data_IF_534324342123
#
_entry.id   IF_534324342123
#
_cell.length_a   1.000
_cell.length_b   1.000
_cell.length_c   1.000
_cell.angle_alpha   90.00
_cell.angle_beta   90.00
_cell.angle_gamma   90.00
#
_symmetry.space_group_name_H-M   'P 1'
#
loop_
_entity.id
_entity.type
_entity.pdbx_description
1 polymer ?
#
# COMPACT_ATOMS: atom_id res chain seq x y z
N UNK A 1 -36.78 65.85 43.53
CA UNK A 1 -37.53 66.36 42.06
C UNK A 1 -36.58 65.92 40.73
N UNK A 2 -36.94 64.47 40.11
CA UNK A 2 -38.22 64.14 39.49
C UNK A 2 -38.03 62.78 39.30
N UNK A 3 -38.79 62.03 38.77
CA UNK A 3 -38.72 61.01 38.54
C UNK A 3 -39.01 60.95 37.01
N UNK A 4 -38.97 59.83 36.08
CA UNK A 4 -39.63 58.68 35.91
C UNK A 4 -38.73 57.76 34.94
N UNK A 5 -39.20 56.76 34.98
CA UNK A 5 -38.15 55.34 34.06
C UNK A 5 -38.46 55.53 33.00
N UNK A 6 -37.25 54.96 31.69
CA UNK A 6 -37.43 54.37 30.44
C UNK A 6 -37.77 52.52 30.35
N UNK A 7 -38.77 52.57 29.14
CA UNK A 7 -39.63 51.16 29.45
C UNK A 7 -38.46 50.46 28.52
N UNK A 8 -38.53 49.30 29.29
CA UNK A 8 -38.12 47.75 28.70
C UNK A 8 -39.26 47.40 27.67
N UNK A 9 -38.25 47.13 26.72
CA UNK A 9 -39.08 46.42 25.33
C UNK A 9 -38.51 45.44 25.30
N UNK A 10 -38.78 44.20 25.42
CA UNK A 10 -38.73 42.58 25.42
C UNK A 10 -38.58 42.29 24.24
N UNK A 11 -37.36 42.21 23.24
CA UNK A 11 -37.45 41.50 21.89
C UNK A 11 -37.67 39.73 21.80
N UNK A 12 -38.59 38.78 22.22
CA UNK A 12 -38.83 37.55 21.63
C UNK A 12 -38.23 37.35 20.35
N UNK A 13 -36.71 36.45 20.77
CA UNK A 13 -36.52 36.13 19.59
C UNK A 13 -37.03 34.62 19.63
N UNK A 14 -37.53 34.53 18.35
CA UNK A 14 -38.32 33.24 18.00
C UNK A 14 -37.82 32.00 17.87
N UNK A 15 -37.53 30.82 18.81
CA UNK A 15 -36.66 29.70 18.43
C UNK A 15 -37.38 28.60 17.53
N UNK A 16 -36.26 29.20 16.25
CA UNK A 16 -36.62 28.09 14.91
C UNK A 16 -35.86 26.73 15.45
N UNK A 17 -36.73 25.49 15.37
CA UNK A 17 -36.64 24.44 15.87
C UNK A 17 -36.11 24.07 14.36
N UNK A 18 -34.86 23.79 13.88
CA UNK A 18 -34.05 23.40 12.81
C UNK A 18 -34.25 21.43 13.40
N UNK A 19 -34.98 20.53 12.30
CA UNK A 19 -34.57 19.09 13.10
C UNK A 19 -33.37 18.65 11.98
N UNK A 20 -32.81 18.62 12.91
CA UNK A 20 -31.37 17.75 12.74
C UNK A 20 -31.78 16.89 11.76
N UNK A 21 -31.60 16.97 10.42
CA UNK A 21 -31.80 15.53 9.82
C UNK A 21 -30.33 15.21 9.67
N UNK A 22 -30.42 13.69 10.49
CA UNK A 22 -29.03 12.89 10.85
C UNK A 22 -29.24 12.56 9.14
N UNK A 23 -28.25 13.12 8.67
CA UNK A 23 -27.88 12.50 7.42
C UNK A 23 -27.02 11.25 7.65
N UNK A 24 -27.95 10.10 7.75
CA UNK A 24 -27.29 8.80 7.81
C UNK A 24 -26.44 9.05 6.67
N UNK A 25 -25.18 9.15 6.79
CA UNK A 25 -23.95 9.07 6.01
C UNK A 25 -24.14 7.27 6.28
N UNK A 26 -24.80 7.08 4.68
CA UNK A 26 -24.90 4.95 4.21
C UNK A 26 -23.17 5.49 4.10
N UNK A 27 -22.36 5.24 5.06
CA UNK A 27 -20.78 4.61 4.72
C UNK A 27 -21.04 3.13 3.76
N UNK A 28 -20.68 3.71 2.47
CA UNK A 28 -20.59 2.65 1.37
C UNK A 28 -19.11 2.04 1.71
N UNK A 29 -19.56 1.11 2.77
CA UNK A 29 -18.46 0.22 3.03
C UNK A 29 -18.68 -0.36 1.65
N UNK A 30 -18.11 -0.19 1.11
CA UNK A 30 -16.73 -0.89 -0.10
C UNK A 30 -16.11 -2.09 0.76
N UNK A 31 -16.80 -2.80 0.90
CA UNK A 31 -16.21 -4.26 1.84
C UNK A 31 -14.72 -3.97 1.94
N UNK A 32 -13.65 -3.81 2.72
CA UNK A 32 -12.14 -3.87 3.02
C UNK A 32 -12.40 -4.82 3.31
N UNK A 33 -12.20 -6.07 2.62
CA UNK A 33 -12.11 -7.15 3.17
C UNK A 33 -11.04 -7.44 4.49
N UNK A 34 -10.98 -7.46 5.08
CA UNK A 34 -9.90 -7.20 6.10
C UNK A 34 -9.01 -8.56 5.35
N UNK A 35 -7.85 -8.18 5.41
CA UNK A 35 -6.76 -8.82 5.04
C UNK A 35 -6.55 -10.39 5.91
N UNK A 36 -6.33 -9.93 7.37
CA UNK A 36 -6.58 -10.49 8.36
C UNK A 36 -7.26 -12.13 8.15
N UNK A 37 -8.72 -11.49 7.49
CA UNK A 37 -9.70 -12.65 7.61
C UNK A 37 -9.48 -13.44 5.73
N UNK A 38 -8.70 -13.27 5.69
CA UNK A 38 -8.51 -14.45 4.26
C UNK A 38 -8.41 -15.35 4.41
N UNK A 39 -9.33 -16.44 3.45
CA UNK A 39 -9.37 -18.19 3.84
C UNK A 39 -8.44 -18.51 3.04
N UNK A 40 -7.95 -17.65 1.66
CA UNK A 40 -7.18 -18.36 0.71
C UNK A 40 -6.25 -17.43 -0.07
N UNK A 41 -5.56 -17.67 -0.50
CA UNK A 41 -4.52 -16.54 -1.33
C UNK A 41 -5.38 -15.78 -2.31
N UNK A 42 -6.65 -16.29 -3.02
CA UNK A 42 -7.54 -15.33 -3.66
C UNK A 42 -8.11 -14.05 -3.38
N UNK A 43 -8.85 -14.24 -2.08
CA UNK A 43 -9.16 -13.65 -1.44
C UNK A 43 -8.32 -12.70 -0.79
N UNK A 44 -7.18 -13.12 -0.07
CA UNK A 44 -5.76 -12.41 0.09
C UNK A 44 -5.66 -11.10 -1.28
N UNK A 45 -5.10 -11.92 -2.15
CA UNK A 45 -5.44 -10.82 -3.31
C UNK A 45 -6.41 -9.85 -3.89
N UNK A 46 -7.56 -10.17 -3.53
CA UNK A 46 -8.68 -9.39 -3.71
C UNK A 46 -8.59 -8.17 -2.54
N UNK A 47 -8.23 -8.55 -1.09
CA UNK A 47 -8.60 -7.59 -0.47
C UNK A 47 -7.11 -6.77 -0.36
N UNK A 48 -5.94 -6.97 -0.64
CA UNK A 48 -4.47 -5.97 -1.16
C UNK A 48 -5.17 -5.60 -2.38
N UNK A 49 -5.86 -5.84 -3.28
CA UNK A 49 -6.08 -5.20 -4.44
C UNK A 49 -7.34 -3.90 -4.09
N UNK A 50 -8.29 -4.39 -3.36
CA UNK A 50 -8.96 -3.56 -2.69
C UNK A 50 -8.21 -2.18 -1.91
N UNK A 51 -7.67 -2.77 -1.17
CA UNK A 51 -6.49 -1.39 -0.85
C UNK A 51 -5.43 -0.50 -1.64
N UNK A 52 -5.34 -0.93 -2.40
CA UNK A 52 -4.20 -0.69 -4.24
C UNK A 52 -5.09 0.37 -4.66
N UNK A 53 -6.87 -0.21 -5.08
CA UNK A 53 -7.06 0.60 -5.89
C UNK A 53 -8.01 2.07 -5.17
N UNK A 54 -7.56 2.27 -4.21
CA UNK A 54 -7.82 3.40 -3.45
C UNK A 54 -6.81 4.53 -3.05
N UNK A 55 -5.54 3.87 -3.65
CA UNK A 55 -4.09 4.46 -3.60
C UNK A 55 -3.33 4.59 -4.71
N UNK A 56 -3.20 4.15 -5.68
CA UNK A 56 -2.84 4.27 -6.89
C UNK A 56 -3.68 4.32 -8.45
N UNK A 57 -3.13 5.00 -9.16
CA UNK A 57 -3.77 4.86 -10.41
C UNK A 57 -3.32 3.94 -11.06
N UNK A 58 -2.52 3.21 -10.82
CA UNK A 58 -2.33 1.72 -11.46
C UNK A 58 -3.20 0.64 -11.94
N UNK A 59 -4.19 0.69 -12.47
CA UNK A 59 -5.17 0.15 -12.68
C UNK A 59 -4.88 -1.83 -12.20
N UNK A 60 -6.06 -2.27 -11.79
CA UNK A 60 -5.74 -4.04 -11.45
C UNK A 60 -5.74 -4.34 -12.83
N UNK A 61 -4.38 -5.58 -13.44
CA UNK A 61 -4.50 -6.26 -14.48
C UNK A 61 -5.71 -7.28 -14.61
N UNK A 62 -6.10 -7.17 -16.07
CA UNK A 62 -7.16 -8.35 -16.41
C UNK A 62 -6.86 -10.12 -15.83
N UNK A 63 -5.82 -10.45 -15.75
CA UNK A 63 -5.56 -11.41 -15.35
C UNK A 63 -4.69 -11.37 -13.87
N UNK A 64 -5.29 -11.96 -12.48
CA UNK A 64 -4.51 -11.99 -11.32
C UNK A 64 -3.19 -12.75 -11.77
N UNK A 65 -1.80 -12.42 -10.87
CA UNK A 65 -0.60 -13.22 -10.63
C UNK A 65 -0.81 -14.62 -10.27
N UNK A 66 0.02 -15.54 -10.91
CA UNK A 66 -0.05 -16.67 -10.20
C UNK A 66 1.17 -16.43 -8.64
N UNK A 67 0.65 -16.85 -7.48
CA UNK A 67 1.66 -17.20 -6.68
C UNK A 67 2.43 -18.37 -6.17
N UNK A 68 3.94 -18.42 -6.44
CA UNK A 68 4.28 -19.60 -5.81
C UNK A 68 4.90 -19.36 -4.75
N UNK A 69 4.88 -20.43 -4.12
CA UNK A 69 6.22 -20.60 -2.68
C UNK A 69 7.35 -21.45 -2.89
N UNK A 70 8.04 -20.72 -2.98
CA UNK A 70 9.75 -20.99 -3.40
C UNK A 70 10.75 -20.92 -2.07
N UNK A 71 12.09 -21.72 -2.37
CA UNK A 71 12.85 -21.91 -1.16
C UNK A 71 13.73 -21.12 -1.32
N UNK A 72 14.48 -20.33 -0.29
CA UNK A 72 15.59 -19.56 -0.50
C UNK A 72 16.74 -19.22 -1.59
N UNK A 73 16.95 -20.39 -1.96
CA UNK A 73 18.15 -20.82 -3.48
C UNK A 73 17.47 -20.50 -4.42
N UNK A 74 16.12 -21.37 -4.56
CA UNK A 74 15.06 -20.77 -6.02
C UNK A 74 15.15 -19.66 -6.29
N UNK A 75 14.85 -18.99 -5.21
CA UNK A 75 14.79 -17.40 -5.23
C UNK A 75 15.90 -16.46 -5.82
N UNK A 76 16.88 -17.19 -5.35
CA UNK A 76 18.24 -16.34 -5.38
C UNK A 76 18.71 -16.90 -6.81
N UNK A 77 18.20 -17.99 -7.70
CA UNK A 77 18.76 -18.29 -9.19
C UNK A 77 17.86 -17.40 -9.64
N UNK A 78 16.11 -17.35 -9.20
CA UNK A 78 15.48 -16.32 -10.30
C UNK A 78 15.54 -14.90 -10.27
N UNK A 79 16.84 -14.32 -9.44
CA UNK A 79 16.90 -13.18 -9.28
C UNK A 79 18.29 -12.75 -10.33
N UNK A 80 18.88 -13.55 -9.99
CA UNK A 80 20.50 -13.16 -10.72
C UNK A 80 21.32 -12.73 -9.19
N UNK A 81 21.92 -11.47 -9.37
CA UNK A 81 22.52 -10.99 -8.70
C UNK A 81 21.51 -9.97 -7.89
N UNK A 82 22.03 -10.12 -6.53
CA UNK A 82 20.74 -9.72 -5.68
C UNK A 82 20.70 -8.17 -5.05
N UNK A 83 19.45 -7.45 -5.43
CA UNK A 83 19.23 -6.74 -4.92
C UNK A 83 18.81 -6.25 -3.59
N UNK A 84 20.01 -5.02 -2.81
CA UNK A 84 20.36 -5.33 -1.10
C UNK A 84 19.58 -3.97 -0.68
N UNK A 85 18.29 -3.81 -0.93
CA UNK A 85 17.40 -2.89 -0.11
C UNK A 85 17.08 -3.01 0.79
N UNK A 86 16.41 -4.34 0.94
CA UNK A 86 15.84 -4.63 2.62
C UNK A 86 17.14 -5.18 3.35
N UNK A 87 17.17 -5.15 4.07
CA UNK A 87 17.77 -5.27 5.67
C UNK A 87 17.63 -6.68 5.68
N UNK A 88 17.95 -7.69 4.98
CA UNK A 88 17.71 -9.03 5.20
C UNK A 88 17.78 -10.12 3.72
N UNK A 89 17.10 -11.28 3.80
CA UNK A 89 17.17 -11.59 2.62
C UNK A 89 16.39 -12.07 2.13
N UNK A 90 16.11 -12.43 0.30
CA UNK A 90 14.90 -11.51 -0.54
C UNK A 90 13.30 -12.70 0.17
N UNK A 91 12.20 -11.81 0.02
CA UNK A 91 11.34 -12.51 0.78
C UNK A 91 10.01 -12.73 -0.40
N UNK A 92 10.63 -12.00 -1.29
CA UNK A 92 9.54 -11.73 -2.56
C UNK A 92 10.11 -11.44 -3.87
N UNK A 93 9.23 -11.90 -4.93
CA UNK A 93 9.89 -11.46 -6.58
C UNK A 93 8.77 -11.63 -7.14
N UNK A 94 8.38 -10.44 -8.08
CA UNK A 94 7.80 -10.71 -9.16
C UNK A 94 8.37 -10.59 -10.38
N UNK A 95 8.01 -11.77 -10.76
CA UNK A 95 8.28 -12.08 -12.45
C UNK A 95 7.82 -11.38 -13.67
N UNK A 96 8.09 -10.66 -14.48
CA UNK A 96 6.97 -9.92 -15.42
C UNK A 96 6.43 -10.24 -16.56
N UNK A 97 7.62 -12.07 -16.61
CA UNK A 97 7.81 -12.24 -18.16
C UNK A 97 6.76 -13.80 -18.49
N UNK A 98 6.54 -14.06 -16.59
CA UNK A 98 5.66 -15.19 -16.46
C UNK A 98 4.62 -14.46 -15.29
N UNK A 99 4.42 -13.48 -15.39
CA UNK A 99 3.36 -12.34 -14.08
C UNK A 99 2.66 -13.11 -13.11
N UNK A 100 4.23 -13.82 -12.28
CA UNK A 100 4.22 -14.74 -11.84
C UNK A 100 4.67 -13.76 -9.77
N UNK A 101 4.48 -13.90 -9.08
CA UNK A 101 4.52 -13.68 -7.70
C UNK A 101 5.23 -15.25 -6.78
N UNK A 102 6.51 -14.85 -6.25
CA UNK A 102 7.43 -15.73 -5.82
C UNK A 102 7.84 -15.29 -4.44
N UNK A 103 7.03 -16.16 -3.28
CA UNK A 103 6.98 -15.75 -2.10
C UNK A 103 7.74 -16.69 -1.59
N UNK A 104 9.27 -16.40 -0.38
CA UNK A 104 10.04 -17.19 -0.38
C UNK A 104 9.71 -18.03 1.00
N UNK A 105 10.09 -19.41 1.17
CA UNK A 105 9.79 -19.76 2.60
C UNK A 105 10.66 -19.73 3.42
N UNK A 106 10.14 -19.38 4.82
CA UNK A 106 8.95 -19.77 5.42
C UNK A 106 8.08 -18.65 4.86
N UNK A 107 6.90 -18.65 4.53
CA UNK A 107 5.87 -17.36 4.37
C UNK A 107 4.38 -17.40 5.23
N UNK A 108 3.75 -16.90 5.88
CA UNK A 108 2.66 -16.82 6.85
C UNK A 108 1.37 -15.93 6.38
N UNK A 109 0.34 -16.25 5.89
CA UNK A 109 -1.03 -15.32 5.72
C UNK A 109 -1.21 -14.77 6.77
N UNK A 110 -1.42 -15.17 8.20
CA UNK A 110 -1.46 -14.50 9.24
C UNK A 110 -0.52 -13.86 9.60
N UNK A 111 0.76 -13.21 8.86
CA UNK A 111 1.90 -12.45 9.82
C UNK A 111 1.53 -10.99 8.70
N UNK A 112 1.27 -9.86 9.21
CA UNK A 112 1.48 -8.65 8.46
C UNK A 112 2.82 -8.38 7.52
N UNK A 113 4.00 -8.57 8.36
CA UNK A 113 5.41 -8.63 7.67
C UNK A 113 5.12 -8.80 6.21
N UNK A 114 4.78 -10.38 6.45
CA UNK A 114 4.89 -11.42 5.36
C UNK A 114 3.93 -11.46 4.50
N UNK A 115 2.61 -10.15 4.21
CA UNK A 115 1.84 -9.99 3.54
C UNK A 115 2.27 -8.69 3.24
N UNK A 116 2.87 -7.78 3.94
CA UNK A 116 3.20 -6.51 3.19
C UNK A 116 4.31 -6.83 1.94
N UNK A 117 4.67 -8.20 2.13
CA UNK A 117 5.87 -8.61 1.09
C UNK A 117 5.34 -8.45 -0.10
N UNK A 118 3.90 -9.79 0.12
CA UNK A 118 3.29 -9.88 -0.81
C UNK A 118 2.49 -8.63 -1.44
N UNK A 119 1.90 -7.56 -0.99
CA UNK A 119 1.48 -6.16 -1.23
C UNK A 119 2.49 -5.44 -2.35
N UNK A 120 3.68 -5.53 -1.89
CA UNK A 120 4.98 -5.05 -2.53
C UNK A 120 4.96 -5.67 -4.01
N UNK A 121 4.81 -7.25 -4.58
CA UNK A 121 5.31 -7.65 -5.89
C UNK A 121 3.96 -7.61 -6.48
N UNK A 122 2.49 -7.61 -5.42
CA UNK A 122 1.39 -6.90 -6.27
C UNK A 122 1.60 -5.54 -6.92
N UNK A 123 2.35 -4.44 -6.21
CA UNK A 123 2.29 -3.22 -6.75
C UNK A 123 3.51 -3.40 -8.06
N UNK A 124 3.75 -4.32 -8.10
CA UNK A 124 5.43 -4.52 -9.46
C UNK A 124 4.08 -5.35 -10.28
N UNK A 125 3.27 -6.10 -10.33
CA UNK A 125 2.44 -6.75 -11.42
C UNK A 125 1.36 -5.80 -11.73
N UNK A 126 1.07 -4.71 -10.99
CA UNK A 126 0.26 -3.20 -11.68
C UNK A 126 1.23 -2.46 -12.35
N UNK A 127 2.49 -2.12 -12.12
CA UNK A 127 3.44 -1.48 -12.59
C UNK A 127 4.02 -2.21 -13.60
N UNK A 128 3.92 -3.65 -13.90
CA UNK A 128 4.53 -3.87 -15.14
C UNK A 128 3.78 -3.25 -16.86
N UNK A 129 2.56 -3.10 -17.17
CA UNK A 129 2.47 -2.52 -18.27
C UNK A 129 3.11 -1.25 -18.55
N UNK A 130 3.86 -0.29 -17.47
CA UNK A 130 4.15 1.39 -17.40
C UNK A 130 5.62 0.90 -17.93
N UNK A 131 6.52 1.85 -18.53
CA UNK A 131 7.74 1.79 -19.38
C UNK A 131 8.44 2.69 -17.67
N UNK A 132 9.54 1.72 -17.55
CA UNK A 132 10.51 2.33 -16.89
C UNK A 132 11.24 2.46 -17.77
N UNK A 133 12.26 3.60 -17.25
CA UNK A 133 13.91 3.87 -17.75
C UNK A 133 14.75 2.49 -17.22
N UNK A 134 14.46 2.19 -16.18
CA UNK A 134 15.19 1.04 -15.58
C UNK A 134 14.34 0.20 -14.28
N UNK A 135 14.71 -0.95 -14.40
CA UNK A 135 14.02 -1.78 -13.11
C UNK A 135 14.31 -1.03 -12.03
N UNK A 136 14.84 -0.10 -11.43
CA UNK A 136 15.06 0.35 -10.03
C UNK A 136 14.32 1.18 -9.71
N UNK A 137 13.48 1.85 -10.92
CA UNK A 137 12.90 3.39 -10.86
C UNK A 137 11.50 2.83 -9.83
N UNK A 138 10.94 1.90 -10.38
CA UNK A 138 9.76 1.22 -9.92
C UNK A 138 9.96 1.13 -8.20
N UNK A 139 10.85 1.15 -7.52
CA UNK A 139 11.25 0.58 -6.05
C UNK A 139 10.14 1.49 -5.17
N UNK A 140 10.81 2.59 -5.73
CA UNK A 140 10.21 3.78 -4.23
C UNK A 140 9.05 4.04 -3.91
N UNK A 141 7.89 3.75 -5.23
CA UNK A 141 6.72 3.74 -5.01
C UNK A 141 6.21 2.09 -4.41
N UNK A 142 6.58 0.64 -4.90
CA UNK A 142 6.20 -0.10 -4.22
C UNK A 142 6.84 0.04 -2.64
N UNK A 143 7.85 0.44 -2.46
CA UNK A 143 8.16 0.42 -0.63
C UNK A 143 7.29 1.29 -0.09
N UNK A 144 7.16 2.56 -0.74
CA UNK A 144 5.87 3.52 -0.04
C UNK A 144 4.85 2.99 0.19
N UNK A 145 4.12 2.03 -0.77
CA UNK A 145 2.79 1.38 -0.43
C UNK A 145 2.68 0.34 0.73
N UNK A 146 4.36 0.04 0.59
CA UNK A 146 4.73 -1.39 1.46
C UNK A 146 4.25 -0.67 3.06
N UNK A 147 4.96 0.24 3.39
CA UNK A 147 5.49 1.19 4.42
C UNK A 147 4.28 1.60 4.67
N UNK A 148 3.12 2.51 4.07
CA UNK A 148 1.82 3.15 4.29
C UNK A 148 1.22 1.60 4.85
N UNK A 149 0.91 0.60 3.88
CA UNK A 149 -0.03 -0.36 4.37
C UNK A 149 0.52 -1.13 5.75
N UNK A 150 1.65 -1.21 6.13
CA UNK A 150 2.13 -1.68 7.39
C UNK A 150 2.06 -1.02 8.37
N UNK A 151 1.78 0.40 8.14
CA UNK A 151 1.41 1.71 9.24
C UNK A 151 0.15 1.57 9.72
N UNK A 152 -0.66 1.30 8.81
CA UNK A 152 -2.33 0.80 9.21
C UNK A 152 -2.11 -0.74 10.05
N UNK A 153 -1.35 -1.09 10.10
CA UNK A 153 -1.46 -2.66 11.17
C UNK A 153 -0.36 -2.41 12.35
N UNK A 154 0.07 -0.82 12.06
CA UNK A 154 0.59 -1.00 13.74
C UNK A 154 2.20 -1.04 13.33
N UNK A 155 2.93 -1.29 12.34
CA UNK A 155 3.86 -1.94 12.09
C UNK A 155 5.12 -0.95 11.32
N UNK A 156 6.13 -1.33 11.04
CA UNK A 156 6.98 -0.63 10.51
C UNK A 156 8.13 -1.49 9.63
N UNK A 157 8.39 -1.01 8.30
CA UNK A 157 9.26 -1.41 7.71
C UNK A 157 10.74 -1.06 7.69
N UNK A 158 11.59 -2.08 8.01
CA UNK A 158 12.91 -1.93 7.65
C UNK A 158 13.37 -1.75 6.68
N UNK A 159 13.61 -0.21 5.92
CA UNK A 159 14.09 -0.06 4.30
C UNK A 159 15.50 0.98 4.96
N UNK A 160 16.19 0.38 3.69
CA UNK A 160 17.57 1.34 3.76
C UNK A 160 17.02 2.38 2.72
N UNK A 161 16.09 3.35 2.96
CA UNK A 161 15.65 4.37 1.99
C UNK A 161 16.65 5.28 1.23
N UNK A 162 17.75 5.62 1.89
CA UNK A 162 18.93 5.98 1.14
C UNK A 162 19.56 5.14 -0.60
N UNK A 163 19.72 3.70 0.26
CA UNK A 163 20.07 3.00 -1.16
C UNK A 163 18.79 2.33 -2.21
N UNK A 164 17.34 2.30 -1.73
CA UNK A 164 16.50 2.88 -2.48
C UNK A 164 16.16 3.75 -3.39
N UNK A 165 16.34 5.05 -2.72
CA UNK A 165 16.53 6.41 -3.36
C UNK A 165 17.40 6.09 -4.68
N UNK A 166 18.77 5.83 -4.23
CA UNK A 166 20.54 6.15 -5.12
C UNK A 166 20.10 4.73 -5.90
N UNK A 167 19.09 3.65 -5.81
CA UNK A 167 19.28 3.25 -6.86
C UNK A 167 18.52 2.88 -7.67
N UNK A 168 16.70 3.46 -7.28
CA UNK A 168 16.04 4.20 -8.37
C UNK A 168 16.57 5.23 -9.66
N UNK A 169 17.88 6.18 -8.60
CA UNK A 169 18.31 6.88 -10.11
C UNK A 169 19.37 6.47 -10.80
N UNK A 170 19.37 4.91 -11.20
CA UNK A 170 19.64 4.47 -12.01
C UNK A 170 20.93 4.74 -12.88
N UNK A 171 21.69 5.49 -12.23
CA UNK A 171 23.07 5.74 -12.56
C UNK A 171 23.92 4.53 -12.41
N UNK A 172 24.98 4.14 -13.12
CA UNK A 172 26.15 3.27 -13.35
C UNK A 172 26.29 3.33 -11.85
N UNK A 173 26.63 2.69 -11.64
CA UNK A 173 27.35 2.20 -10.03
C UNK A 173 28.84 2.19 -10.17
N UNK A 174 29.29 1.96 -11.39
CA UNK A 174 30.62 1.43 -11.49
C UNK A 174 31.35 3.05 -12.49
N UNK A 175 31.61 4.01 -11.96
CA UNK A 175 32.46 5.17 -12.78
C UNK A 175 33.85 4.73 -12.12
N UNK A 176 34.35 4.37 -13.75
CA UNK A 176 35.97 4.15 -12.88
C UNK A 176 36.81 5.34 -13.89
N UNK A 177 37.84 6.14 -13.48
CA UNK A 177 38.57 6.25 -14.72
C UNK A 177 39.13 5.62 -15.51
N UNK A 178 39.15 5.45 -16.56
CA UNK A 178 40.00 4.62 -17.52
C UNK A 178 41.18 5.38 -17.46
#
# INVERSE_FOLDING_TARGET
>A
MSRSPRVVALATALVVLCPALSFGGTSSGTLRTDWSQATGMSSLLAALNGWLDARVDWPRRPAPPQVRFVSPWQAAAHQGAPPRFQRGALRGLYDPQQAEILLVRPWDPRNADHVSVLLHELVHHRQAPHPWYCAAAQEPAAYRLQSAWLAEQGLSIDVNWLAVTLDAGCTPRDMHPD
#
